data_IF_519055018190
#
_entry.id   IF_519055018190
#
_cell.length_a   1.000
_cell.length_b   1.000
_cell.length_c   1.000
_cell.angle_alpha   90.00
_cell.angle_beta   90.00
_cell.angle_gamma   90.00
#
_symmetry.space_group_name_H-M   'P 1'
#
loop_
_entity.id
_entity.type
_entity.pdbx_description
1 polymer ?
#
# COMPACT_ATOMS: atom_id res chain seq x y z
N UNK A 1 14.42 -6.02 -9.08
CA UNK A 1 13.16 -6.76 -9.14
C UNK A 1 11.95 -6.38 -8.28
N UNK A 2 10.56 -6.37 -9.17
CA UNK A 2 9.65 -5.98 -7.77
C UNK A 2 8.76 -7.35 -7.83
N UNK A 3 8.46 -7.39 -6.99
CA UNK A 3 7.78 -9.31 -6.12
C UNK A 3 6.47 -8.45 -5.55
N UNK A 4 5.89 -9.60 -6.07
CA UNK A 4 4.46 -9.61 -5.49
C UNK A 4 4.02 -10.73 -5.18
N UNK A 5 3.53 -10.83 -3.90
CA UNK A 5 2.59 -11.94 -3.21
C UNK A 5 1.28 -11.96 -3.26
N UNK A 6 1.23 -13.11 -3.94
CA UNK A 6 -0.42 -13.01 -3.63
C UNK A 6 -0.88 -14.46 -2.65
N UNK A 7 -1.85 -14.24 -1.92
CA UNK A 7 -2.33 -15.42 -0.83
C UNK A 7 -3.90 -15.21 -1.61
N UNK A 8 -4.11 -16.51 -2.16
CA UNK A 8 -5.30 -17.37 -2.31
C UNK A 8 -5.99 -18.09 -1.89
N UNK A 9 -7.43 -17.90 -1.65
CA UNK A 9 -7.97 -18.73 -0.39
C UNK A 9 -8.17 -20.26 -1.22
N UNK A 10 -7.99 -20.93 -2.14
CA UNK A 10 -8.45 -21.69 -2.81
C UNK A 10 -7.48 -22.16 -4.03
N UNK A 11 -7.23 -22.84 -4.85
CA UNK A 11 -6.64 -23.39 -5.72
C UNK A 11 -6.95 -22.92 -6.97
N UNK A 12 -8.43 -23.38 -7.46
CA UNK A 12 -8.84 -22.86 -8.97
C UNK A 12 -8.28 -21.14 -9.05
N UNK A 13 -8.04 -20.15 -7.58
CA UNK A 13 -7.89 -18.88 -8.18
C UNK A 13 -6.40 -18.54 -8.72
N UNK A 14 -5.46 -19.83 -8.01
CA UNK A 14 -4.64 -19.60 -8.43
C UNK A 14 -3.83 -19.88 -9.98
N UNK A 15 -4.76 -21.19 -10.35
CA UNK A 15 -4.77 -21.01 -11.68
C UNK A 15 -5.30 -20.14 -12.52
N UNK A 16 -5.94 -19.23 -12.18
CA UNK A 16 -6.67 -18.37 -12.60
C UNK A 16 -5.19 -17.22 -12.59
N UNK A 17 -4.88 -16.80 -11.42
CA UNK A 17 -3.71 -15.84 -11.70
C UNK A 17 -2.44 -15.90 -12.56
N UNK A 18 -2.29 -17.51 -12.26
CA UNK A 18 -1.13 -17.94 -13.33
C UNK A 18 -1.09 -17.70 -14.53
N UNK A 19 -2.54 -17.82 -15.37
CA UNK A 19 -3.16 -17.51 -16.30
C UNK A 19 -2.83 -16.32 -16.74
N UNK A 20 -3.44 -15.24 -16.02
CA UNK A 20 -3.21 -13.87 -16.11
C UNK A 20 -1.82 -13.25 -16.22
N UNK A 21 -0.78 -13.78 -15.13
CA UNK A 21 0.43 -13.80 -15.16
C UNK A 21 1.14 -13.85 -16.07
N UNK A 22 0.85 -15.13 -16.86
CA UNK A 22 1.98 -15.54 -17.93
C UNK A 22 1.45 -14.41 -19.19
N UNK A 23 0.18 -14.38 -19.82
CA UNK A 23 -0.39 -13.73 -20.57
C UNK A 23 -0.04 -12.18 -20.80
N UNK A 24 0.21 -11.47 -19.48
CA UNK A 24 0.24 -10.37 -19.00
C UNK A 24 1.31 -9.67 -18.57
N UNK A 25 2.47 -10.53 -17.82
CA UNK A 25 3.42 -9.84 -16.67
C UNK A 25 4.56 -9.81 -17.23
N UNK A 26 4.82 -11.56 -18.07
CA UNK A 26 5.98 -12.33 -18.11
C UNK A 26 7.21 -11.55 -18.36
N UNK A 27 7.08 -10.61 -19.30
CA UNK A 27 8.15 -9.54 -19.56
C UNK A 27 8.14 -8.47 -19.00
N UNK A 28 7.49 -7.84 -17.64
CA UNK A 28 7.21 -6.17 -17.09
C UNK A 28 8.12 -6.21 -15.69
N UNK A 29 8.78 -7.42 -15.73
CA UNK A 29 9.84 -7.16 -14.90
C UNK A 29 9.04 -7.14 -13.18
N UNK A 30 8.15 -7.76 -12.94
CA UNK A 30 7.38 -8.05 -11.91
C UNK A 30 7.50 -9.60 -11.90
N UNK A 31 8.18 -10.16 -10.52
CA UNK A 31 7.90 -11.33 -10.10
C UNK A 31 6.94 -11.57 -8.90
N UNK A 32 5.88 -12.32 -9.36
CA UNK A 32 4.28 -13.13 -8.78
C UNK A 32 4.67 -14.14 -7.90
N UNK A 33 4.72 -14.62 -6.90
CA UNK A 33 4.73 -15.43 -6.10
C UNK A 33 3.08 -15.67 -5.34
N UNK A 34 3.01 -16.70 -5.24
CA UNK A 34 1.03 -17.31 -4.88
C UNK A 34 1.45 -18.56 -3.74
N UNK A 35 0.48 -17.93 -2.95
CA UNK A 35 -0.07 -18.64 -1.69
C UNK A 35 -0.94 -18.91 -1.62
N UNK A 36 -1.57 -20.55 -1.43
CA UNK A 36 -2.84 -21.05 -1.80
C UNK A 36 -2.78 -20.75 0.06
N UNK A 37 -3.69 -20.06 0.67
CA UNK A 37 -4.07 -20.01 1.91
C UNK A 37 -5.24 -19.08 2.37
N UNK A 38 -6.30 -20.05 3.56
CA UNK A 38 -7.29 -19.76 3.72
C UNK A 38 -7.16 -18.37 4.95
N UNK A 39 -8.06 -17.32 4.93
CA UNK A 39 -7.59 -16.31 5.97
C UNK A 39 -6.77 -16.29 7.43
N UNK A 40 -7.95 -18.01 7.81
CA UNK A 40 -7.52 -18.33 9.27
C UNK A 40 -6.41 -18.85 9.70
N UNK A 41 -5.69 -19.35 8.49
CA UNK A 41 -4.42 -20.06 8.18
C UNK A 41 -3.25 -19.43 8.15
N UNK A 42 -3.34 -17.93 7.80
CA UNK A 42 -2.26 -16.90 7.67
C UNK A 42 -1.51 -16.65 8.92
N UNK A 43 -0.40 -17.23 9.12
CA UNK A 43 0.48 -16.87 10.18
C UNK A 43 0.82 -15.33 10.12
N UNK A 44 0.80 -15.06 11.88
CA UNK A 44 0.82 -13.78 12.49
C UNK A 44 2.48 -13.31 12.06
N UNK A 45 3.05 -14.47 11.85
CA UNK A 45 4.91 -14.00 11.77
C UNK A 45 5.03 -13.92 10.11
N UNK A 46 4.42 -14.26 9.38
CA UNK A 46 4.50 -14.35 7.62
C UNK A 46 5.41 -12.99 7.47
N UNK A 47 6.31 -13.81 6.74
CA UNK A 47 7.87 -12.81 5.97
C UNK A 47 7.25 -12.23 5.52
N UNK A 48 6.85 -10.52 5.16
CA UNK A 48 6.56 -9.67 4.58
C UNK A 48 8.15 -9.03 3.18
N UNK A 49 8.86 -8.86 4.20
CA UNK A 49 10.04 -7.87 3.69
C UNK A 49 11.01 -8.05 2.33
N UNK A 50 10.73 -8.97 1.71
CA UNK A 50 11.07 -9.18 0.53
C UNK A 50 9.91 -8.72 -0.40
N UNK A 51 8.89 -8.58 -0.28
CA UNK A 51 7.76 -8.16 -0.88
C UNK A 51 7.87 -6.22 -1.27
N UNK A 52 7.38 -6.02 -2.46
CA UNK A 52 7.17 -4.62 -2.93
C UNK A 52 5.22 -4.65 -2.58
N UNK A 53 4.17 -5.33 -2.61
CA UNK A 53 3.65 -5.27 -2.76
C UNK A 53 2.59 -6.82 -2.61
N UNK A 54 1.28 -6.67 -1.57
CA UNK A 54 0.52 -7.50 -1.22
C UNK A 54 -0.62 -7.94 -1.83
N UNK A 55 -1.11 -8.82 -2.59
CA UNK A 55 -2.46 -9.08 -2.79
C UNK A 55 -3.20 -10.15 -2.29
N UNK A 56 -4.31 -9.52 -1.36
CA UNK A 56 -5.44 -10.89 -1.00
C UNK A 56 -6.75 -10.49 -1.30
N UNK A 57 -7.73 -11.37 -1.01
CA UNK A 57 -8.75 -11.40 -1.12
C UNK A 57 -10.13 -11.15 -0.19
N UNK A 58 -10.84 -10.17 0.13
CA UNK A 58 -11.39 -9.91 1.30
C UNK A 58 -11.01 -9.99 2.48
N UNK A 59 -11.30 -11.50 3.70
CA UNK A 59 -10.72 -11.15 5.07
C UNK A 59 -8.91 -11.28 5.17
N UNK A 60 -8.70 -12.00 3.97
CA UNK A 60 -7.14 -12.00 3.68
C UNK A 60 -6.65 -10.81 3.36
N UNK A 61 -6.98 -10.04 2.51
CA UNK A 61 -7.06 -8.82 2.39
C UNK A 61 -6.65 -7.54 3.83
N UNK A 62 -7.56 -8.05 4.61
CA UNK A 62 -7.85 -7.33 5.87
C UNK A 62 -6.56 -8.15 6.99
N UNK A 63 -6.24 -9.35 6.76
CA UNK A 63 -5.37 -9.63 7.55
C UNK A 63 -3.96 -8.86 7.30
N UNK A 64 -3.68 -9.62 5.97
CA UNK A 64 -2.08 -8.67 5.38
C UNK A 64 -2.24 -7.13 5.63
N UNK A 65 -3.18 -6.40 5.81
CA UNK A 65 -2.82 -4.93 6.09
C UNK A 65 -2.51 -4.81 7.90
N UNK A 66 -3.09 -5.79 8.64
CA UNK A 66 -2.86 -5.61 10.00
C UNK A 66 -1.64 -6.38 10.17
N UNK A 67 -0.69 -6.54 9.38
CA UNK A 67 0.97 -7.44 9.45
C UNK A 67 1.68 -6.51 9.04
N UNK A 68 1.26 -5.28 7.70
CA UNK A 68 2.19 -4.67 7.63
C UNK A 68 1.86 -3.27 7.80
N UNK A 69 2.21 -2.38 7.81
CA UNK A 69 2.15 -0.82 7.82
C UNK A 69 2.79 -0.44 6.40
N UNK A 70 3.73 -1.09 6.03
CA UNK A 70 4.84 -0.08 4.79
C UNK A 70 5.04 -0.88 3.27
N UNK A 71 3.85 -2.03 3.28
CA UNK A 71 3.95 -2.45 2.17
C UNK A 71 2.50 -2.53 1.58
N UNK A 72 2.28 -1.83 0.35
CA UNK A 72 0.49 -1.60 0.09
C UNK A 72 -0.20 -3.25 -0.11
N UNK A 73 -1.19 -3.35 0.18
CA UNK A 73 -2.11 -4.00 0.27
C UNK A 73 -3.15 -3.87 -0.64
N UNK A 74 -3.21 -4.82 -1.71
CA UNK A 74 -3.87 -4.34 -2.96
C UNK A 74 -5.54 -5.68 -2.63
N UNK A 75 -6.85 -5.68 -2.66
CA UNK A 75 -7.65 -6.10 -2.08
C UNK A 75 -8.24 -6.66 -3.77
N UNK A 76 -8.10 -8.19 -4.14
CA UNK A 76 -9.41 -8.80 -5.14
C UNK A 76 -10.10 -8.42 -4.74
N UNK A 77 -11.24 -7.60 -5.77
CA UNK A 77 -12.51 -7.31 -5.30
C UNK A 77 -13.55 -8.35 -5.97
N UNK A 78 -14.43 -8.44 -5.20
CA UNK A 78 -15.58 -9.22 -5.87
C UNK A 78 -16.67 -8.23 -6.51
N UNK A 79 -16.54 -8.76 -7.80
CA UNK A 79 -16.71 -7.36 -8.53
C UNK A 79 -18.94 -8.08 -8.74
N UNK A 80 -19.52 -6.92 -9.25
CA UNK A 80 -21.28 -7.31 -9.85
C UNK A 80 -21.31 -8.90 -10.56
N UNK A 81 -20.36 -9.10 -11.81
CA UNK A 81 -20.45 -10.10 -12.44
C UNK A 81 -20.36 -11.29 -11.56
N UNK A 82 -19.16 -11.32 -10.38
CA UNK A 82 -19.04 -12.50 -9.81
C UNK A 82 -19.95 -12.96 -8.70
N UNK A 83 -20.64 -11.83 -8.30
CA UNK A 83 -22.13 -11.86 -7.14
C UNK A 83 -23.16 -12.88 -8.32
N UNK A 84 -23.69 -12.10 -9.78
CA UNK A 84 -24.51 -12.50 -10.60
C UNK A 84 -23.99 -13.92 -11.09
N UNK A 85 -22.91 -14.45 -11.13
CA UNK A 85 -22.13 -16.13 -11.63
C UNK A 85 -22.67 -16.42 -10.78
N UNK A 86 -22.53 -16.06 -9.62
CA UNK A 86 -23.35 -17.22 -8.25
C UNK A 86 -24.50 -17.23 -8.00
N UNK A 87 -25.58 -15.99 -7.77
CA UNK A 87 -26.60 -16.13 -7.81
C UNK A 87 -27.35 -17.08 -9.06
N UNK A 88 -26.91 -16.91 -10.47
CA UNK A 88 -27.23 -17.79 -11.68
C UNK A 88 -26.94 -19.45 -11.73
N UNK A 89 -25.88 -19.10 -10.73
CA UNK A 89 -25.12 -20.99 -10.71
C UNK A 89 -26.27 -21.34 -9.28
N UNK A 90 -26.34 -20.70 -8.46
CA UNK A 90 -27.21 -21.00 -7.19
C UNK A 90 -28.82 -21.45 -7.50
N UNK A 91 -29.28 -20.25 -8.83
CA UNK A 91 -30.97 -20.54 -9.36
C UNK A 91 -31.17 -21.90 -10.35
N UNK A 92 -29.47 -22.30 -11.18
CA UNK A 92 -29.89 -23.59 -11.88
C UNK A 92 -29.64 -24.73 -10.99
N UNK A 93 -29.20 -24.65 -9.81
CA UNK A 93 -28.70 -26.01 -8.81
C UNK A 93 -29.60 -26.35 -7.97
N UNK A 94 -30.73 -25.12 -7.30
CA UNK A 94 -31.41 -25.07 -6.35
C UNK A 94 -32.51 -24.11 -6.90
N UNK A 95 -33.76 -24.98 -6.28
CA UNK A 95 -34.78 -23.77 -6.07
C UNK A 95 -35.03 -23.10 -5.20
N UNK A 96 -34.10 -21.90 -4.76
CA UNK A 96 -33.70 -21.38 -3.86
C UNK A 96 -34.89 -19.59 -3.92
N UNK A 97 -35.21 -19.56 -3.04
CA UNK A 97 -35.96 -18.35 -2.93
C UNK A 97 -35.63 -16.95 -2.21
N UNK A 98 -35.20 -17.19 -1.02
CA UNK A 98 -34.48 -16.35 -0.46
C UNK A 98 -32.76 -16.13 -0.25
N UNK A 99 -31.95 -15.42 -0.89
CA UNK A 99 -30.26 -15.53 -0.89
C UNK A 99 -29.98 -14.57 0.08
N UNK A 100 -29.15 -15.28 1.09
CA UNK A 100 -28.41 -13.94 1.64
C UNK A 100 -27.07 -14.20 1.01
N UNK A 101 -26.46 -12.85 1.09
CA UNK A 101 -25.16 -12.56 0.10
C UNK A 101 -24.22 -12.28 1.30
N UNK A 102 -23.12 -13.02 1.98
CA UNK A 102 -21.67 -12.88 2.74
C UNK A 102 -21.22 -11.96 2.24
N UNK A 103 -20.80 -10.79 2.53
CA UNK A 103 -19.75 -9.61 2.20
C UNK A 103 -18.73 -9.25 2.54
N UNK A 104 -17.22 -8.88 3.20
CA UNK A 104 -16.57 -8.28 3.67
C UNK A 104 -16.45 -6.83 4.19
N UNK A 105 -17.17 -6.30 2.68
CA UNK A 105 -17.33 -4.85 2.99
C UNK A 105 -18.23 -4.60 1.99
N UNK A 106 -18.80 -3.15 2.37
CA UNK A 106 -20.36 -2.76 1.61
C UNK A 106 -20.04 -2.16 -0.08
N UNK A 107 -18.67 -2.15 -0.66
CA UNK A 107 -18.15 -1.38 -1.66
C UNK A 107 -19.53 -1.92 -2.86
N UNK A 108 -19.73 -1.10 -3.40
CA UNK A 108 -20.67 -1.38 -4.72
C UNK A 108 -21.50 -2.41 -4.91
N UNK A 109 -22.18 -3.39 -3.53
CA UNK A 109 -23.57 -4.09 -4.29
C UNK A 109 -24.60 -3.47 -3.86
N UNK A 110 -25.44 -3.57 -4.73
CA UNK A 110 -27.06 -2.84 -4.70
C UNK A 110 -27.46 -4.40 -4.42
N UNK A 111 -28.32 -4.74 -3.80
CA UNK A 111 -29.28 -6.05 -3.11
C UNK A 111 -30.40 -5.99 -3.81
N UNK A 112 -30.92 -5.07 -4.36
CA UNK A 112 -32.01 -4.40 -4.89
C UNK A 112 -32.57 -4.84 -6.19
N UNK A 113 -31.07 -3.86 -6.64
CA UNK A 113 -30.73 -4.37 -7.81
C UNK A 113 -30.55 -5.43 -8.38
N UNK A 114 -29.97 -6.18 -7.74
CA UNK A 114 -29.51 -8.18 -7.86
C UNK A 114 -30.83 -8.65 -7.53
N UNK A 115 -31.65 -8.15 -6.87
CA UNK A 115 -33.13 -9.02 -6.62
C UNK A 115 -34.16 -8.52 -7.83
N UNK A 116 -34.17 -7.20 -8.46
CA UNK A 116 -34.77 -6.72 -9.42
C UNK A 116 -34.60 -7.83 -10.80
N UNK A 117 -33.58 -7.88 -10.76
CA UNK A 117 -32.56 -8.24 -11.95
C UNK A 117 -32.83 -10.14 -11.79
N UNK A 118 -32.79 -10.81 -10.74
CA UNK A 118 -32.96 -12.29 -10.68
C UNK A 118 -33.86 -12.62 -10.51
N UNK A 119 -35.22 -11.55 -10.15
CA UNK A 119 -36.48 -12.05 -9.69
C UNK A 119 -36.34 -12.93 -8.58
N UNK A 120 -34.99 -12.77 -7.78
CA UNK A 120 -35.57 -13.78 -6.13
C UNK A 120 -35.05 -12.49 -5.12
N UNK A 121 -35.69 -12.92 -4.03
CA UNK A 121 -35.34 -12.37 -2.87
C UNK A 121 -33.74 -12.27 -1.83
N UNK A 122 -33.29 -11.00 -2.17
CA UNK A 122 -31.64 -10.88 -2.09
C UNK A 122 -31.68 -9.88 -1.30
N UNK A 123 -30.65 -10.31 -0.26
CA UNK A 123 -30.65 -9.62 1.31
C UNK A 123 -28.45 -9.57 1.36
N UNK A 124 -27.72 -8.66 1.00
CA UNK A 124 -26.64 -8.30 1.44
C UNK A 124 -26.01 -8.33 2.66
N UNK A 125 -24.85 -9.11 3.70
CA UNK A 125 -24.99 -9.12 4.93
C UNK A 125 -23.52 -8.72 4.85
N UNK A 126 -23.28 -7.32 5.43
CA UNK A 126 -21.89 -7.27 5.87
C UNK A 126 -21.19 -7.57 6.61
N UNK A 127 -20.10 -8.85 6.89
CA UNK A 127 -19.72 -9.20 8.00
C UNK A 127 -17.80 -8.36 8.12
N UNK A 128 -17.75 -7.85 8.36
CA UNK A 128 -15.91 -6.95 9.00
C UNK A 128 -15.57 -8.66 9.69
N UNK A 129 -16.07 -8.87 10.38
CA UNK A 129 -15.05 -9.98 11.25
C UNK A 129 -15.29 -11.49 11.10
N UNK A 130 -14.79 -12.08 10.44
CA UNK A 130 -14.47 -13.34 10.13
C UNK A 130 -15.22 -14.54 10.98
N UNK A 131 -15.48 -14.19 12.51
CA UNK A 131 -15.75 -14.86 13.52
C UNK A 131 -17.16 -14.34 14.19
N UNK A 132 -17.88 -13.37 13.35
CA UNK A 132 -19.33 -13.54 13.90
C UNK A 132 -19.69 -14.08 12.51
N UNK A 133 -19.03 -14.45 11.28
CA UNK A 133 -19.78 -14.82 10.68
C UNK A 133 -21.15 -16.35 10.67
N UNK A 134 -20.45 -17.07 11.33
CA UNK A 134 -21.36 -18.27 12.00
C UNK A 134 -22.74 -17.75 12.46
N UNK A 135 -22.66 -16.63 13.42
CA UNK A 135 -24.02 -16.31 14.17
C UNK A 135 -24.83 -15.65 13.19
N UNK A 136 -24.15 -14.84 12.16
CA UNK A 136 -25.33 -14.06 11.06
C UNK A 136 -25.74 -15.06 9.84
N UNK A 137 -24.96 -16.32 9.92
CA UNK A 137 -25.61 -16.93 8.52
C UNK A 137 -26.92 -18.05 9.86
N UNK A 138 -26.70 -18.06 10.96
CA UNK A 138 -27.92 -18.81 12.02
C UNK A 138 -28.74 -18.13 11.77
N UNK A 139 -28.70 -16.74 12.21
CA UNK A 139 -29.83 -15.51 12.23
C UNK A 139 -30.30 -15.55 10.63
N UNK A 140 -29.51 -15.37 9.26
CA UNK A 140 -30.19 -15.36 8.35
C UNK A 140 -31.09 -16.50 7.91
N UNK A 141 -31.09 -17.57 8.28
CA UNK A 141 -31.69 -18.43 8.47
C UNK A 141 -33.12 -18.69 9.48
N UNK A 142 -32.70 -18.39 10.15
CA UNK A 142 -34.21 -17.90 11.35
C UNK A 142 -34.89 -16.86 10.46
N UNK A 143 -34.39 -15.97 9.88
CA UNK A 143 -35.07 -15.01 8.81
C UNK A 143 -35.53 -15.73 7.93
N UNK A 144 -35.36 -16.75 7.45
CA UNK A 144 -35.92 -17.80 6.43
C UNK A 144 -35.11 -17.26 5.18
N UNK A 145 -33.70 -16.66 5.06
CA UNK A 145 -32.68 -17.78 3.89
C UNK A 145 -32.84 -18.59 3.97
N UNK A 146 -32.70 -19.35 2.69
CA UNK A 146 -32.72 -20.70 2.38
C UNK A 146 -31.10 -20.67 1.51
N UNK A 147 -30.76 -20.00 1.38
CA UNK A 147 -29.18 -20.38 0.00
C UNK A 147 -28.03 -19.17 1.63
N UNK A 148 -27.39 -19.26 1.04
CA UNK A 148 -26.15 -18.83 1.19
C UNK A 148 -24.81 -18.17 0.26
N UNK A 149 -24.76 -17.16 -0.55
CA UNK A 149 -23.63 -16.94 -1.21
C UNK A 149 -22.65 -16.08 -0.61
N UNK A 150 -21.30 -16.59 -0.71
CA UNK A 150 -20.91 -15.71 0.03
C UNK A 150 -19.12 -16.75 -0.20
N UNK A 151 -18.01 -15.94 0.84
CA UNK A 151 -16.87 -16.56 0.50
C UNK A 151 -16.55 -18.18 1.89
N UNK A 152 -15.53 -18.91 1.59
CA UNK A 152 -15.38 -20.11 2.41
C UNK A 152 -16.16 -20.43 3.44
N UNK A 153 -15.76 -18.99 4.66
CA UNK A 153 -16.25 -19.19 5.53
C UNK A 153 -17.38 -19.07 5.65
N UNK A 154 -18.54 -18.17 4.72
CA UNK A 154 -19.88 -18.58 4.68
C UNK A 154 -20.49 -19.53 4.18
N UNK A 155 -19.91 -20.50 3.23
CA UNK A 155 -20.00 -21.00 2.61
C UNK A 155 -20.33 -22.55 4.13
N UNK A 156 -18.79 -22.41 4.82
CA UNK A 156 -18.78 -23.44 5.49
C UNK A 156 -20.06 -23.66 7.17
N UNK A 157 -20.07 -22.41 7.27
CA UNK A 157 -21.31 -22.13 8.44
C UNK A 157 -22.90 -22.27 7.58
N UNK A 158 -22.92 -22.04 6.57
CA UNK A 158 -24.24 -22.30 5.98
C UNK A 158 -24.27 -24.05 6.10
N UNK A 159 -23.18 -24.69 5.35
CA UNK A 159 -22.98 -26.31 5.19
C UNK A 159 -23.55 -26.91 6.96
N UNK A 160 -22.79 -26.76 7.66
CA UNK A 160 -23.17 -27.19 8.90
C UNK A 160 -24.61 -26.65 9.76
N UNK A 161 -25.50 -25.93 9.10
CA UNK A 161 -26.96 -26.21 9.59
C UNK A 161 -27.60 -26.32 8.61
N UNK A 162 -27.49 -27.08 7.64
CA UNK A 162 -27.71 -27.87 6.09
C UNK A 162 -28.88 -26.46 5.22
N UNK A 163 -27.79 -25.10 5.54
CA UNK A 163 -28.35 -24.36 4.18
C UNK A 163 -27.77 -24.79 3.39
N UNK A 164 -28.56 -24.10 1.92
CA UNK A 164 -27.81 -24.52 0.83
C UNK A 164 -26.34 -23.96 0.68
N UNK A 165 -25.22 -23.76 -0.03
CA UNK A 165 -24.24 -22.42 -0.08
C UNK A 165 -23.42 -22.89 -1.53
N UNK A 166 -22.95 -21.29 -1.82
CA UNK A 166 -22.31 -21.56 -3.14
C UNK A 166 -21.18 -20.12 -2.16
N UNK A 167 -20.12 -20.80 -3.22
CA UNK A 167 -18.62 -19.97 -2.80
C UNK A 167 -18.55 -18.77 -4.00
N UNK A 168 -18.58 -17.26 -4.02
CA UNK A 168 -18.70 -16.57 -4.98
C UNK A 168 -16.79 -17.07 -5.63
N UNK A 169 -17.01 -17.13 -6.63
CA UNK A 169 -15.85 -17.30 -7.12
C UNK A 169 -15.40 -16.14 -7.99
N UNK A 170 -13.59 -15.94 -8.07
CA UNK A 170 -13.13 -14.56 -8.27
C UNK A 170 -13.57 -14.58 -9.89
N UNK A 171 -14.01 -13.55 -10.72
CA UNK A 171 -13.34 -13.83 -12.56
C UNK A 171 -11.87 -13.28 -12.81
N UNK A 172 -11.70 -13.25 -14.12
CA UNK A 172 -9.85 -13.48 -14.47
C UNK A 172 -10.23 -11.67 -14.51
N UNK A 173 -11.16 -11.13 -14.57
CA UNK A 173 -11.26 -9.19 -14.96
C UNK A 173 -11.29 -8.87 -13.55
N UNK A 174 -11.19 -9.41 -12.13
CA UNK A 174 -10.70 -8.92 -10.85
C UNK A 174 -9.17 -9.17 -10.56
N UNK A 175 -8.58 -10.46 -11.31
CA UNK A 175 -7.30 -10.68 -11.66
C UNK A 175 -6.55 -9.74 -11.78
N UNK A 176 -7.25 -9.62 -13.68
CA UNK A 176 -6.33 -8.84 -14.47
C UNK A 176 -6.30 -7.32 -13.31
N UNK A 177 -7.32 -6.83 -13.44
CA UNK A 177 -7.83 -5.50 -12.65
C UNK A 177 -6.79 -5.52 -11.19
N UNK A 178 -6.38 -6.03 -10.73
CA UNK A 178 -5.22 -5.87 -9.46
C UNK A 178 -3.74 -6.62 -9.78
N UNK A 179 -3.64 -7.07 -10.71
CA UNK A 179 -2.15 -7.16 -11.48
C UNK A 179 -2.01 -5.92 -12.31
N UNK A 180 -2.90 -5.16 -12.81
CA UNK A 180 -3.06 -3.84 -13.60
C UNK A 180 -2.00 -2.41 -12.30
N UNK A 181 -3.30 -2.56 -10.97
CA UNK A 181 -2.76 -2.30 -9.73
C UNK A 181 -1.22 -2.30 -9.58
N UNK A 182 -1.06 -2.91 -9.33
CA UNK A 182 0.01 -4.13 -9.16
C UNK A 182 1.82 -3.43 -9.71
N UNK A 183 1.40 -3.37 -11.13
CA UNK A 183 2.09 -2.41 -11.97
C UNK A 183 2.36 -1.11 -12.36
N UNK A 184 1.05 -0.35 -11.84
CA UNK A 184 1.21 1.00 -11.65
C UNK A 184 2.24 1.17 -10.14
N UNK A 185 1.51 0.48 -9.20
CA UNK A 185 2.46 0.70 -8.14
C UNK A 185 3.84 0.55 -8.41
N UNK A 186 4.62 -0.60 -8.93
CA UNK A 186 6.36 -0.78 -9.49
C UNK A 186 6.29 0.78 -10.28
N UNK A 187 5.69 0.75 -11.45
CA UNK A 187 6.09 2.07 -12.03
C UNK A 187 6.38 3.66 -11.15
N UNK A 188 5.28 3.44 -10.19
CA UNK A 188 5.06 4.49 -8.98
C UNK A 188 6.62 4.72 -8.44
N UNK A 189 6.90 3.28 -7.71
CA UNK A 189 7.97 3.39 -6.91
C UNK A 189 9.56 3.05 -7.84
N UNK A 190 9.54 2.71 -9.11
CA UNK A 190 10.35 2.99 -9.78
C UNK A 190 10.76 4.32 -10.18
N UNK A 191 9.79 5.04 -10.30
CA UNK A 191 10.17 6.40 -11.09
C UNK A 191 10.49 7.50 -9.71
N UNK A 192 9.29 7.20 -8.57
CA UNK A 192 10.33 7.77 -7.05
C UNK A 192 11.72 7.20 -6.90
N UNK A 193 12.47 6.18 -7.26
CA UNK A 193 14.08 5.94 -7.04
C UNK A 193 14.92 6.42 -8.34
N UNK A 194 14.66 6.47 -9.42
CA UNK A 194 14.95 7.26 -10.08
C UNK A 194 15.20 8.48 -10.06
N UNK A 195 13.65 9.37 -9.34
CA UNK A 195 14.01 11.06 -9.43
C UNK A 195 15.02 11.00 -8.11
N UNK A 196 15.11 10.02 -7.21
CA UNK A 196 15.70 10.35 -5.88
C UNK A 196 17.30 10.16 -5.90
N UNK A 197 17.35 9.30 -7.17
CA UNK A 197 18.70 8.77 -7.84
C UNK A 197 19.76 9.75 -8.50
N UNK A 198 18.72 10.57 -9.33
CA UNK A 198 18.62 11.88 -10.13
C UNK A 198 19.13 12.61 -9.35
N UNK A 199 18.63 13.30 -7.84
CA UNK A 199 19.17 14.49 -7.03
C UNK A 199 20.16 13.83 -6.42
N UNK A 200 20.61 12.59 -6.13
CA UNK A 200 21.26 12.50 -5.25
C UNK A 200 22.75 12.33 -6.20
N UNK A 201 22.69 12.85 -7.53
CA UNK A 201 23.72 12.22 -8.44
C UNK A 201 23.95 13.89 -8.95
N UNK A 202 23.23 14.79 -8.82
CA UNK A 202 23.11 16.21 -9.58
C UNK A 202 23.66 16.57 -8.07
N UNK A 203 23.16 16.31 -6.75
CA UNK A 203 24.20 17.21 -5.52
C UNK A 203 25.49 16.17 -5.55
N UNK A 204 25.85 15.60 -5.90
CA UNK A 204 27.00 14.95 -5.51
C UNK A 204 28.00 15.15 -6.67
N UNK A 205 27.60 15.94 -7.58
CA UNK A 205 28.47 16.36 -8.93
C UNK A 205 28.69 18.13 -8.69
N UNK A 206 28.17 18.54 -8.00
CA UNK A 206 28.10 20.25 -7.96
C UNK A 206 29.43 20.44 -7.07
N UNK A 207 30.03 21.36 -7.40
CA UNK A 207 30.94 22.07 -6.87
C UNK A 207 30.85 22.79 -5.78
N UNK A 208 29.96 23.02 -5.14
CA UNK A 208 29.49 23.45 -3.63
C UNK A 208 29.10 22.55 -3.00
N UNK A 209 29.27 22.90 -1.63
CA UNK A 209 28.89 22.31 -0.63
C UNK A 209 27.74 21.97 -0.55
N UNK A 210 26.73 21.35 0.10
CA UNK A 210 24.97 21.12 -0.16
C UNK A 210 24.54 20.72 1.14
N UNK A 211 23.98 21.13 1.45
CA UNK A 211 23.49 20.17 3.00
C UNK A 211 21.76 20.77 3.00
N UNK A 212 21.09 19.53 3.23
CA UNK A 212 19.85 19.90 4.05
C UNK A 212 19.35 19.38 4.90
N UNK A 213 18.75 20.65 5.41
CA UNK A 213 18.51 20.37 7.51
C UNK A 213 17.25 20.66 7.53
N UNK A 214 15.90 19.49 8.09
CA UNK A 214 14.96 19.64 7.95
C UNK A 214 14.37 20.58 9.35
N UNK A 215 12.72 20.48 9.11
CA UNK A 215 12.46 21.31 10.43
C UNK A 215 12.51 21.32 11.98
N UNK A 216 13.14 20.05 12.61
CA UNK A 216 13.43 19.38 13.84
C UNK A 216 15.39 19.88 13.87
N UNK A 217 15.75 20.44 12.41
CA UNK A 217 17.26 20.69 12.65
C UNK A 217 18.29 19.61 12.55
N UNK A 218 18.24 18.55 12.16
CA UNK A 218 18.46 17.15 11.89
C UNK A 218 18.97 17.49 10.31
N UNK A 219 20.14 17.41 10.22
CA UNK A 219 20.96 16.86 8.75
C UNK A 219 20.46 15.53 7.95
N UNK A 220 19.84 15.59 7.01
CA UNK A 220 19.43 14.52 6.16
C UNK A 220 20.10 14.09 5.25
N UNK A 221 21.13 15.16 4.59
CA UNK A 221 21.55 15.07 3.74
C UNK A 221 22.56 16.12 3.67
N UNK A 222 23.97 15.51 2.99
CA UNK A 222 25.51 16.32 2.72
C UNK A 222 25.69 16.28 1.69
N UNK A 223 26.79 16.45 0.77
CA UNK A 223 27.26 16.01 -0.14
C UNK A 223 28.76 15.93 -0.04
N UNK A 224 29.64 15.49 -0.66
CA UNK A 224 31.10 15.16 -0.85
C UNK A 224 31.55 16.49 0.11
N UNK A 225 31.38 17.16 -1.31
CA UNK A 225 31.97 19.03 -1.25
C UNK A 225 31.67 19.19 0.04
N UNK A 226 30.62 19.30 0.73
CA UNK A 226 30.24 19.87 1.85
C UNK A 226 30.83 19.33 3.13
N UNK A 227 30.88 18.12 3.22
CA UNK A 227 32.22 17.11 4.09
C UNK A 227 33.56 17.49 3.70
N UNK A 228 33.80 17.94 2.75
CA UNK A 228 35.35 18.29 2.44
C UNK A 228 35.42 19.69 2.75
N UNK A 229 34.59 20.67 2.97
CA UNK A 229 34.63 21.99 3.05
C UNK A 229 34.08 22.52 4.33
N UNK A 230 33.63 21.40 5.21
CA UNK A 230 32.82 21.73 6.83
C UNK A 230 33.80 20.94 7.78
N UNK A 231 34.87 19.91 6.85
CA UNK A 231 36.14 19.33 7.67
C UNK A 231 35.49 18.14 8.43
N UNK A 232 34.39 17.53 8.45
CA UNK A 232 33.91 16.36 8.79
C UNK A 232 33.63 14.95 8.20
N UNK A 233 33.63 13.80 8.88
CA UNK A 233 33.48 12.43 8.40
C UNK A 233 31.69 12.09 7.76
N UNK A 234 31.54 11.58 6.51
CA UNK A 234 30.45 11.50 6.43
C UNK A 234 29.89 10.35 7.81
N UNK A 235 30.46 9.62 8.22
CA UNK A 235 30.06 8.29 9.80
C UNK A 235 29.49 9.83 10.76
N UNK A 236 29.89 10.49 10.91
CA UNK A 236 29.48 10.99 11.90
C UNK A 236 28.22 11.87 12.24
N UNK A 237 27.95 12.81 10.87
CA UNK A 237 27.02 13.72 10.75
C UNK A 237 25.50 13.86 10.25
N UNK A 238 25.49 12.18 9.75
CA UNK A 238 24.01 12.37 8.99
C UNK A 238 23.20 11.93 10.46
N UNK A 239 21.97 12.35 10.33
CA UNK A 239 20.80 12.08 11.21
C UNK A 239 21.33 13.11 12.62
N UNK A 240 22.34 13.88 12.96
CA UNK A 240 23.03 14.62 13.94
C UNK A 240 21.71 16.61 13.53
N UNK A 241 21.91 16.37 14.72
CA UNK A 241 21.42 18.10 15.06
C UNK A 241 22.34 19.18 14.40
N UNK A 242 21.89 20.17 13.52
CA UNK A 242 23.17 21.11 13.25
C UNK A 242 23.53 21.74 14.19
N UNK A 243 22.62 22.03 14.96
CA UNK A 243 23.52 22.76 16.39
C UNK A 243 24.77 22.18 17.27
N UNK A 244 24.66 20.93 16.96
CA UNK A 244 25.62 19.89 17.91
C UNK A 244 26.51 19.75 16.56
N UNK A 245 26.61 19.39 15.60
CA UNK A 245 27.58 19.49 13.83
C UNK A 245 28.33 20.49 13.81
N UNK A 246 27.17 21.93 13.66
CA UNK A 246 28.13 23.34 13.14
C UNK A 246 26.91 24.43 14.10
N UNK A 247 27.35 24.03 14.85
CA UNK A 247 26.85 25.87 15.97
C UNK A 247 26.40 26.58 15.23
N UNK A 248 28.13 27.51 14.53
CA UNK A 248 28.28 28.69 14.00
C UNK A 248 26.76 28.60 12.95
N UNK A 249 26.14 27.68 12.58
CA UNK A 249 24.67 27.98 11.30
C UNK A 249 23.89 28.02 12.00
N UNK A 250 23.65 27.70 13.03
CA UNK A 250 22.29 27.48 13.84
C UNK A 250 21.68 28.94 13.82
N UNK A 251 21.90 29.78 14.14
CA UNK A 251 21.31 30.84 14.47
C UNK A 251 21.13 31.30 12.63
N UNK A 252 21.53 31.06 11.87
CA UNK A 252 20.87 31.61 10.40
C UNK A 252 19.78 31.08 10.10
N UNK A 253 20.14 29.14 10.25
CA UNK A 253 19.48 28.08 10.00
C UNK A 253 17.62 28.53 10.91
N UNK A 254 17.76 28.98 12.23
CA UNK A 254 16.85 29.48 12.61
C UNK A 254 16.40 30.78 12.05
N UNK A 255 16.81 31.60 11.51
CA UNK A 255 16.26 32.55 11.12
C UNK A 255 15.60 32.50 9.59
N UNK A 256 16.06 31.53 8.73
CA UNK A 256 15.85 31.19 7.43
C UNK A 256 14.33 30.70 7.98
N UNK A 257 14.55 29.59 8.85
CA UNK A 257 12.66 28.69 9.28
C UNK A 257 12.08 29.99 9.67
N UNK A 258 12.16 31.09 10.55
CA UNK A 258 11.05 31.99 10.73
C UNK A 258 10.64 33.24 9.39
N UNK A 259 12.22 33.35 8.71
CA UNK A 259 11.57 34.79 7.64
C UNK A 259 10.76 34.03 6.53
N UNK A 260 10.86 32.50 6.13
CA UNK A 260 10.13 31.85 4.97
C UNK A 260 10.99 32.83 4.16
N UNK A 261 12.28 33.42 3.45
CA UNK A 261 12.63 33.57 2.64
C UNK A 261 14.33 33.41 2.94
N UNK A 262 15.26 33.31 1.41
CA UNK A 262 16.56 33.00 1.26
C UNK A 262 17.31 34.04 2.15
N UNK A 263 18.25 33.70 2.75
CA UNK A 263 19.41 34.17 3.05
C UNK A 263 20.55 34.24 2.40
N UNK A 264 20.95 35.31 1.68
CA UNK A 264 22.25 34.73 0.64
C UNK A 264 23.23 35.40 0.79
N UNK A 265 24.60 34.80 0.65
CA UNK A 265 26.06 35.74 0.65
C UNK A 265 26.74 35.86 2.30
N UNK A 266 25.92 35.30 3.10
CA UNK A 266 26.41 35.34 4.38
C UNK A 266 27.55 34.85 4.38
N UNK A 267 28.87 35.05 4.85
CA UNK A 267 30.40 34.86 5.05
C UNK A 267 30.82 34.62 6.56
N UNK A 268 30.98 33.78 6.59
CA UNK A 268 31.35 33.20 7.68
C UNK A 268 32.84 32.44 7.73
N UNK A 269 34.14 32.53 8.66
CA UNK A 269 34.88 32.00 8.78
C UNK A 269 34.81 30.94 9.90
N UNK A 270 35.65 29.53 8.92
CA UNK A 270 35.68 27.87 9.50
C UNK A 270 36.87 27.54 9.60
N UNK A 271 37.00 27.40 10.05
CA UNK A 271 38.86 26.95 10.47
C UNK A 271 40.06 27.71 9.54
N UNK A 272 39.87 28.90 9.50
CA UNK A 272 41.08 29.76 8.91
C UNK A 272 40.16 29.58 7.57
N UNK A 273 39.48 29.47 7.10
CA UNK A 273 39.00 29.49 5.71
C UNK A 273 37.93 30.33 5.70
N UNK A 274 37.68 31.52 4.59
CA UNK A 274 36.59 31.88 4.48
C UNK A 274 35.49 31.37 3.90
N UNK A 275 34.22 31.34 3.99
CA UNK A 275 33.03 30.21 3.25
C UNK A 275 31.96 30.89 3.15
N UNK A 276 31.08 31.07 2.04
CA UNK A 276 30.04 31.77 1.57
C UNK A 276 29.32 30.74 1.85
N UNK A 277 27.79 31.18 2.82
CA UNK A 277 26.93 30.70 2.99
C UNK A 277 25.59 31.16 2.23
N UNK A 278 24.41 30.44 1.81
CA UNK A 278 23.47 30.52 1.01
C UNK A 278 22.70 29.50 2.18
N UNK A 279 21.21 30.32 2.53
CA UNK A 279 20.36 29.42 3.40
C UNK A 279 18.96 29.57 2.34
N UNK A 280 18.65 28.13 1.74
CA UNK A 280 17.20 28.42 1.17
C UNK A 280 16.45 27.40 1.64
N UNK A 281 14.90 28.24 2.18
CA UNK A 281 14.01 27.10 2.36
C UNK A 281 13.06 26.79 1.64
N UNK A 282 12.87 25.28 2.19
CA UNK A 282 12.31 24.47 1.44
C UNK A 282 10.87 24.64 1.73
N UNK A 283 9.65 25.09 0.90
CA UNK A 283 8.17 25.44 0.99
C UNK A 283 7.55 24.29 1.29
N UNK A 284 6.88 23.51 1.64
CA UNK A 284 5.34 22.38 1.16
C UNK A 284 4.49 23.16 1.52
N UNK A 285 3.54 23.45 0.69
CA UNK A 285 2.21 24.78 0.96
C UNK A 285 3.26 25.93 1.67
N UNK A 286 2.09 26.49 2.99
CA UNK A 286 2.72 27.35 3.38
C UNK A 286 3.64 27.10 4.58
N UNK A 287 4.24 26.33 4.93
CA UNK A 287 5.35 25.14 5.85
C UNK A 287 6.17 25.56 5.01
N UNK A 288 7.71 25.55 6.23
CA UNK A 288 8.69 25.51 5.96
C UNK A 288 9.19 23.62 6.24
N UNK A 289 9.67 23.12 5.40
CA UNK A 289 10.30 21.53 5.71
C UNK A 289 11.32 21.69 5.94
N UNK A 290 12.46 22.50 5.57
CA UNK A 290 13.73 22.44 6.19
C UNK A 290 14.45 23.56 5.40
N UNK A 291 15.66 23.42 5.17
CA UNK A 291 16.28 24.75 4.75
C UNK A 291 17.85 24.12 3.92
N UNK A 292 17.73 24.15 2.14
CA UNK A 292 19.18 23.70 1.82
C UNK A 292 19.74 24.90 2.38
N UNK A 293 21.06 24.44 2.29
CA UNK A 293 22.20 25.56 2.90
C UNK A 293 23.30 24.95 1.61
N UNK A 294 23.49 25.67 0.60
CA UNK A 294 24.56 25.56 0.30
C UNK A 294 26.25 26.77 0.65
N UNK A 295 27.61 26.21 0.53
CA UNK A 295 28.89 26.57 0.62
C UNK A 295 29.65 26.78 -0.26
N UNK A 296 30.37 28.07 -0.53
CA UNK A 296 31.73 28.05 -1.60
C UNK A 296 32.37 28.72 -0.79
N UNK A 297 33.75 28.61 -1.03
CA UNK A 297 34.96 29.45 -0.68
C UNK A 297 35.86 30.04 -2.29
#
# INVERSE_FOLDING_TARGET
>A
MFKALLIVPYPELEEIVLNVYENMLTDKGIQVDILVKRAEDIARDLDLHEYNVVIGRGHTAKILRSLTANIPVIEIPITGYDILRGVEEVRKIYASKKIAIFLSDVRNHDAALLSAVSGLDIQTFVVPDIKRIPSIVEKAAADGYDTVIGGYSAKTAADRIGLHSFTINTGEEAVVQVLKEALNIMHSLEKERERTKLYQTVTQASKEGILYVNHGGIIEMINTKGLQMLTSSLETIHNQKLCEAYPYLDSLFQKGMNRKKPILNELLEVEENKITFDFVPVLVGDSVAGIVITCQS
#
